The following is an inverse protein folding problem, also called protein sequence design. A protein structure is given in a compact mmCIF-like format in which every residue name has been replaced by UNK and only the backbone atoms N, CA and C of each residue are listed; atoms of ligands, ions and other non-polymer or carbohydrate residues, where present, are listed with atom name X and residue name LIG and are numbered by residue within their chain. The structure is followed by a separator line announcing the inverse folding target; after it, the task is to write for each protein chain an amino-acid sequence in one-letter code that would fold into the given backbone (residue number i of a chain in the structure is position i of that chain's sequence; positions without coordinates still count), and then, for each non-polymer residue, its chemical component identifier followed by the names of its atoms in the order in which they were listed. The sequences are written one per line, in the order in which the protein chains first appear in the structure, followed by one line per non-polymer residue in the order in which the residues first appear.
data_IF_649873171739
#
_entry.id   IF_649873171739
#
_cell.length_a   1.000
_cell.length_b   1.000
_cell.length_c   1.000
_cell.angle_alpha   90.00
_cell.angle_beta   90.00
_cell.angle_gamma   90.00
#
_symmetry.space_group_name_H-M   'P 1'
#
loop_
_entity.id
_entity.type
_entity.pdbx_description
1 polymer ?
#
# COMPACT_ATOMS: atom_id res chain seq x y z
N UNK A 1 7.32 16.79 4.92
CA UNK A 1 7.28 16.38 6.15
C UNK A 1 6.62 14.74 6.31
N UNK A 2 7.17 14.23 7.10
CA UNK A 2 7.32 12.58 7.69
C UNK A 2 7.41 12.40 8.76
N UNK A 3 6.16 11.69 9.34
CA UNK A 3 6.21 11.60 10.73
C UNK A 3 6.36 12.81 11.75
N UNK A 4 5.82 13.87 11.44
CA UNK A 4 6.09 14.83 12.13
C UNK A 4 7.62 15.68 12.26
N UNK A 5 8.54 15.66 11.56
CA UNK A 5 9.51 15.87 11.14
C UNK A 5 9.78 16.44 9.67
N UNK A 6 10.63 16.78 9.44
CA UNK A 6 10.79 17.63 8.02
C UNK A 6 11.45 16.21 7.45
N UNK A 7 10.85 16.08 6.00
CA UNK A 7 11.58 15.01 4.97
C UNK A 7 13.25 15.29 4.59
N UNK A 8 13.93 14.09 4.60
CA UNK A 8 15.03 14.67 4.60
C UNK A 8 15.82 15.30 3.16
N UNK A 9 14.92 15.24 1.89
CA UNK A 9 15.08 16.51 1.13
C UNK A 9 14.48 17.94 1.38
N UNK A 10 14.31 17.99 2.61
CA UNK A 10 13.54 19.28 3.20
C UNK A 10 14.23 19.98 4.18
N UNK A 11 15.12 18.99 4.47
CA UNK A 11 16.18 19.03 5.90
C UNK A 11 17.52 19.27 5.48
N UNK A 12 17.92 19.03 4.50
CA UNK A 12 19.23 18.67 3.73
C UNK A 12 19.24 19.52 2.50
N UNK A 13 19.00 18.26 1.33
CA UNK A 13 18.94 18.92 -0.35
C UNK A 13 18.49 17.43 -1.15
N UNK A 14 18.03 17.79 -2.21
CA UNK A 14 17.65 16.38 -3.24
C UNK A 14 18.71 15.71 -3.54
N UNK A 15 20.08 15.78 -3.52
CA UNK A 15 20.97 14.87 -3.38
C UNK A 15 21.62 14.39 -2.21
N UNK A 16 21.54 14.78 -1.36
CA UNK A 16 22.06 14.18 -0.12
C UNK A 16 20.44 13.11 0.36
N UNK A 17 19.17 13.61 -0.04
CA UNK A 17 18.27 12.37 -0.30
C UNK A 17 18.84 11.10 -1.02
N UNK A 18 19.02 11.49 -2.08
CA UNK A 18 19.22 10.10 -3.20
C UNK A 18 20.38 9.05 -2.49
N UNK A 19 21.30 10.12 -2.17
CA UNK A 19 22.73 9.04 -2.27
C UNK A 19 22.48 8.34 -0.45
N UNK A 20 21.74 9.00 0.26
CA UNK A 20 20.89 8.29 1.15
C UNK A 20 20.54 7.52 0.90
N UNK A 21 19.35 7.14 0.48
CA UNK A 21 18.77 6.15 -0.04
C UNK A 21 19.68 4.79 -0.79
N UNK A 22 20.64 5.46 -1.79
CA UNK A 22 21.63 4.43 -1.99
C UNK A 22 22.43 3.49 -1.28
N UNK A 23 22.87 5.06 -0.23
CA UNK A 23 23.74 3.86 1.02
C UNK A 23 22.91 3.34 2.02
N UNK A 24 21.57 3.28 2.27
CA UNK A 24 20.75 2.03 2.56
C UNK A 24 20.68 1.26 2.14
N UNK A 25 20.38 0.81 0.83
CA UNK A 25 20.19 -0.44 0.01
C UNK A 25 21.50 -0.96 0.00
N UNK A 26 22.59 -0.25 -0.44
CA UNK A 26 23.87 -0.69 -0.41
C UNK A 26 24.12 -1.45 0.98
N UNK A 27 23.77 -1.13 2.28
CA UNK A 27 23.57 -1.56 3.76
C UNK A 27 22.86 -2.75 3.48
N UNK A 28 21.67 -2.66 3.09
CA UNK A 28 20.72 -4.23 3.02
C UNK A 28 21.16 -5.14 2.38
N UNK A 29 21.96 -4.41 1.27
CA UNK A 29 22.56 -6.22 0.84
C UNK A 29 24.13 -6.75 1.64
N UNK A 30 24.36 -5.80 1.87
CA UNK A 30 25.86 -6.27 2.85
C UNK A 30 25.03 -7.28 3.97
N UNK A 31 23.78 -6.90 4.65
CA UNK A 31 23.01 -8.11 5.47
C UNK A 31 22.47 -8.95 5.23
N UNK A 32 22.12 -8.96 3.35
CA UNK A 32 21.75 -10.40 3.19
C UNK A 32 23.34 -11.01 2.68
N UNK A 33 23.98 -10.30 2.00
CA UNK A 33 25.72 -11.31 1.84
C UNK A 33 26.42 -12.13 3.56
N UNK A 34 25.49 -11.52 4.82
CA UNK A 34 25.58 -12.23 5.65
C UNK A 34 25.23 -13.75 6.01
N UNK A 35 23.98 -14.14 5.07
CA UNK A 35 23.02 -15.26 4.69
C UNK A 35 24.22 -16.59 4.77
N UNK A 36 23.89 -17.82 5.41
CA UNK A 36 24.38 -18.65 4.97
C UNK A 36 24.45 -19.21 3.60
N UNK A 37 25.72 -19.73 3.20
CA UNK A 37 26.18 -19.93 1.75
C UNK A 37 24.73 -21.08 1.00
N UNK A 38 24.64 -21.62 1.74
CA UNK A 38 23.62 -22.66 1.31
C UNK A 38 22.61 -22.06 0.57
N UNK A 39 21.61 -20.88 1.37
CA UNK A 39 20.73 -20.57 0.87
C UNK A 39 20.47 -18.96 0.51
N UNK A 40 21.95 -18.59 0.51
CA UNK A 40 22.18 -17.39 -0.15
C UNK A 40 21.51 -17.23 -1.55
N UNK A 41 21.45 -17.82 -2.40
CA UNK A 41 21.46 -17.18 -4.13
C UNK A 41 19.95 -17.56 -3.98
N UNK A 42 18.84 -18.03 -2.86
CA UNK A 42 17.41 -18.28 -3.10
C UNK A 42 16.99 -16.73 -2.47
N UNK A 43 17.85 -16.23 -1.35
CA UNK A 43 17.40 -14.98 -0.31
C UNK A 43 17.55 -14.31 -1.10
N UNK A 44 19.03 -13.84 -1.65
CA UNK A 44 19.68 -12.34 -2.60
C UNK A 44 18.28 -12.94 -3.93
N UNK A 45 18.17 -13.70 -4.96
CA UNK A 45 17.29 -13.60 -6.06
C UNK A 45 16.11 -13.26 -5.50
N UNK A 46 14.99 -13.60 -3.81
CA UNK A 46 13.75 -13.03 -3.51
C UNK A 46 14.07 -11.45 -3.43
N UNK A 47 14.81 -11.25 -2.66
CA UNK A 47 14.99 -10.01 -1.97
C UNK A 47 15.38 -8.63 -3.43
N UNK A 48 16.58 -8.90 -4.50
CA UNK A 48 16.37 -8.19 -5.68
C UNK A 48 15.64 -8.49 -6.59
N UNK A 49 14.69 -9.41 -6.77
CA UNK A 49 13.30 -9.77 -7.32
C UNK A 49 12.82 -8.21 -6.73
N UNK A 50 11.98 -8.54 -5.56
CA UNK A 50 11.21 -7.42 -5.00
C UNK A 50 11.86 -6.27 -4.76
N UNK A 51 13.24 -5.73 -4.80
CA UNK A 51 13.80 -4.31 -4.62
C UNK A 51 13.08 -3.84 -6.24
N UNK A 52 13.30 -4.74 -7.23
CA UNK A 52 13.19 -4.20 -8.79
C UNK A 52 11.26 -4.03 -8.60
N UNK A 53 10.22 -5.08 -8.02
CA UNK A 53 9.23 -4.74 -7.90
C UNK A 53 8.35 -3.37 -7.31
N UNK A 54 9.21 -3.50 -6.21
CA UNK A 54 8.84 -1.92 -5.43
C UNK A 54 9.24 -0.58 -5.94
N UNK A 55 10.89 -0.45 -7.03
CA UNK A 55 10.46 0.39 -8.17
C UNK A 55 9.48 0.26 -9.46
N UNK A 56 9.01 -0.56 -9.99
CA UNK A 56 7.85 -1.00 -10.73
C UNK A 56 6.74 -0.32 -10.21
N UNK A 57 6.08 -0.64 -8.91
CA UNK A 57 5.05 -0.18 -8.46
C UNK A 57 5.04 1.10 -8.14
N UNK A 58 6.34 1.79 -7.60
CA UNK A 58 6.33 3.38 -7.66
C UNK A 58 6.18 4.26 -8.68
N UNK A 59 6.77 3.62 -9.63
CA UNK A 59 6.97 4.19 -11.27
C UNK A 59 5.41 3.94 -11.74
N UNK A 60 4.69 3.13 -11.61
CA UNK A 60 3.04 3.03 -12.01
C UNK A 60 2.41 3.81 -11.04
N UNK A 61 2.76 4.03 -9.96
CA UNK A 61 1.82 5.20 -9.03
C UNK A 61 2.20 6.45 -9.73
N UNK A 62 3.29 6.68 -9.77
CA UNK A 62 3.73 7.93 -10.79
C UNK A 62 3.20 8.37 -11.87
N UNK A 63 2.96 7.37 -13.24
CA UNK A 63 2.81 6.96 -14.65
C UNK A 63 0.90 7.65 -14.40
N UNK A 64 0.02 6.99 -13.33
CA UNK A 64 -1.57 6.84 -12.84
C UNK A 64 -1.27 8.02 -13.09
N UNK A 65 -0.29 9.12 -12.02
CA UNK A 65 -0.93 10.66 -11.71
C UNK A 65 -1.21 11.17 -13.35
N UNK A 66 -0.38 10.96 -14.34
CA UNK A 66 -0.59 11.44 -15.61
C UNK A 66 -1.60 10.62 -16.01
N UNK A 67 -2.36 9.88 -16.02
CA UNK A 67 -3.20 9.06 -16.85
C UNK A 67 -4.92 9.31 -16.45
N UNK A 68 -5.70 9.39 -16.81
CA UNK A 68 -7.46 9.24 -16.73
C UNK A 68 -7.90 7.73 -16.87
N UNK A 69 -7.14 6.71 -17.79
CA UNK A 69 -7.93 5.72 -18.02
C UNK A 69 -7.43 5.08 -17.00
N UNK A 70 -6.84 4.65 -15.92
CA UNK A 70 -6.41 3.81 -15.22
C UNK A 70 -7.64 2.84 -14.09
N UNK A 71 -7.42 1.74 -14.47
CA UNK A 71 -8.54 1.03 -14.00
C UNK A 71 -8.49 0.10 -12.60
N UNK A 72 -9.22 -0.67 -11.98
CA UNK A 72 -9.19 -1.56 -11.22
C UNK A 72 -8.14 -1.96 -10.63
N UNK A 73 -7.76 -2.87 -11.83
CA UNK A 73 -6.86 -3.95 -12.25
C UNK A 73 -5.75 -3.24 -11.69
N UNK A 74 -5.19 -2.39 -13.02
CA UNK A 74 -3.40 -2.00 -12.78
C UNK A 74 -3.78 -1.11 -11.43
N UNK A 75 -4.44 -0.40 -10.39
CA UNK A 75 -4.52 0.10 -9.36
C UNK A 75 -3.52 -1.08 -8.13
N UNK A 76 -4.44 -2.43 -8.38
CA UNK A 76 -4.39 -3.58 -7.44
C UNK A 76 -2.94 -4.30 -8.11
N UNK A 77 -2.70 -4.25 -9.16
CA UNK A 77 -1.43 -4.59 -9.25
C UNK A 77 -0.31 -3.44 -8.61
N UNK A 78 -0.50 -2.11 -9.01
CA UNK A 78 0.12 -1.26 -8.51
C UNK A 78 0.68 -0.93 -7.15
N UNK A 79 -0.69 -1.15 -5.84
CA UNK A 79 -0.14 -1.62 -4.47
C UNK A 79 0.39 -2.90 -4.42
N UNK A 80 -0.05 -4.44 -5.22
CA UNK A 80 0.86 -5.29 -4.81
C UNK A 80 2.46 -5.24 -5.08
N UNK A 81 2.65 -4.29 -6.04
CA UNK A 81 4.50 -3.90 -6.20
C UNK A 81 5.10 -3.18 -5.68
N UNK A 82 4.23 -1.84 -5.38
CA UNK A 82 4.53 -0.63 -4.04
C UNK A 82 5.07 -1.12 -2.78
N UNK A 83 3.51 -1.73 -2.21
CA UNK A 83 3.52 -2.27 -1.08
C UNK A 83 3.61 -3.57 -0.64
N UNK A 84 3.03 -4.48 -0.94
CA UNK A 84 2.43 -5.74 -0.32
C UNK A 84 4.13 -6.87 -0.54
N UNK A 85 4.54 -6.47 -2.20
CA UNK A 85 5.78 -7.80 -1.86
C UNK A 85 6.68 -7.77 -1.27
N UNK A 86 6.77 -6.29 -0.18
CA UNK A 86 8.02 -6.20 0.27
C UNK A 86 7.73 -6.79 1.59
N UNK A 87 6.31 -6.86 2.10
CA UNK A 87 6.21 -7.20 3.60
C UNK A 87 5.99 -9.07 2.98
N UNK A 88 5.10 -9.24 2.09
CA UNK A 88 5.51 -10.82 1.79
C UNK A 88 6.65 -11.42 1.60
N UNK A 89 8.02 -10.31 0.72
CA UNK A 89 8.73 -11.07 1.11
C UNK A 89 9.87 -11.17 2.37
N UNK A 90 9.35 -9.89 2.71
CA UNK A 90 10.05 -9.82 4.69
C UNK A 90 10.09 -11.35 5.20
N UNK A 91 8.12 -11.55 5.12
CA UNK A 91 7.81 -12.71 5.88
C UNK A 91 8.08 -14.35 5.36
N UNK A 92 8.39 -14.40 3.72
CA UNK A 92 8.98 -15.20 3.23
C UNK A 92 10.30 -15.51 3.54
N UNK A 93 11.25 -14.58 3.30
CA UNK A 93 12.77 -14.65 3.69
C UNK A 93 13.12 -15.32 5.40
N UNK A 94 12.19 -14.60 6.28
CA UNK A 94 12.64 -15.40 7.49
C UNK A 94 12.01 -16.98 7.54
N UNK A 95 10.59 -17.24 6.92
CA UNK A 95 10.39 -18.61 7.09
C UNK A 95 11.63 -19.59 6.29
N UNK A 96 12.27 -18.87 5.11
CA UNK A 96 13.54 -19.41 4.18
C UNK A 96 14.57 -20.04 5.55
N UNK A 97 15.06 -18.90 6.20
CA UNK A 97 15.99 -18.24 6.86
C UNK A 97 15.95 -19.82 8.20
N UNK A 98 14.29 -19.86 8.47
CA UNK A 98 14.26 -20.68 9.84
C UNK A 98 14.41 -21.72 9.50
N UNK A 99 14.27 -22.53 7.56
CA UNK A 99 13.99 -23.84 7.46
C UNK A 99 12.47 -24.40 7.32
N UNK A 100 11.80 -23.62 7.20
CA UNK A 100 10.38 -23.81 6.91
C UNK A 100 10.01 -24.40 5.51
N UNK A 101 8.99 -25.17 5.41
CA UNK A 101 8.85 -25.88 4.28
C UNK A 101 8.71 -24.53 3.26
N UNK A 102 8.86 -24.98 1.47
CA UNK A 102 8.48 -23.82 0.68
C UNK A 102 7.00 -24.04 0.92
N UNK A 103 6.27 -24.37 0.94
CA UNK A 103 4.70 -24.41 0.96
C UNK A 103 4.27 -23.57 2.11
N UNK A 104 4.77 -23.60 3.45
CA UNK A 104 4.43 -22.66 4.22
C UNK A 104 5.05 -21.42 3.78
N UNK A 105 6.38 -21.29 3.21
CA UNK A 105 6.81 -20.16 2.97
C UNK A 105 6.23 -18.97 1.62
N UNK A 106 5.34 -19.86 0.99
CA UNK A 106 4.51 -19.69 0.04
C UNK A 106 3.05 -18.64 1.03
N UNK A 107 2.61 -19.58 1.53
CA UNK A 107 1.41 -19.26 2.27
C UNK A 107 1.94 -17.93 3.07
N UNK A 108 2.97 -17.87 3.49
CA UNK A 108 3.30 -16.48 4.38
C UNK A 108 3.59 -15.33 3.63
N UNK A 109 4.09 -15.67 2.03
CA UNK A 109 4.09 -14.72 1.18
C UNK A 109 2.73 -14.34 0.83
N UNK A 110 1.79 -15.38 0.61
CA UNK A 110 0.27 -14.80 0.24
C UNK A 110 -0.25 -14.21 0.76
N UNK A 111 0.24 -14.32 2.60
CA UNK A 111 -0.43 -13.51 3.78
C UNK A 111 0.16 -12.14 3.66
N UNK A 112 1.50 -11.98 3.37
CA UNK A 112 2.06 -10.67 3.42
C UNK A 112 1.46 -9.94 1.91
N UNK A 113 1.13 -10.48 1.24
CA UNK A 113 0.70 -9.35 -0.38
C UNK A 113 -0.53 -9.50 -0.16
N UNK A 114 -1.46 -10.61 0.50
CA UNK A 114 -3.25 -9.75 1.32
C UNK A 114 -3.25 -8.96 2.10
N UNK A 115 -2.50 -8.94 3.24
CA UNK A 115 -2.39 -7.71 3.92
C UNK A 115 -1.81 -6.66 3.17
N UNK A 116 -1.03 -6.34 2.61
CA UNK A 116 -0.48 -5.20 2.09
C UNK A 116 -1.65 -4.62 1.35
N UNK A 117 -2.13 -5.46 0.49
CA UNK A 117 -3.80 -5.25 -0.46
C UNK A 117 -4.27 -4.31 0.95
N UNK A 118 -4.65 -5.43 1.81
CA UNK A 118 -6.20 -4.50 2.89
C UNK A 118 -5.09 -3.34 3.52
N UNK A 119 -4.37 -3.37 3.87
CA UNK A 119 -3.33 -1.68 4.43
C UNK A 119 -3.69 -0.81 3.53
N UNK A 120 -3.07 -0.62 2.54
CA UNK A 120 -3.25 0.36 1.40
C UNK A 120 -4.40 0.90 1.02
N UNK A 121 -5.28 -0.14 0.68
CA UNK A 121 -6.41 0.07 0.89
C UNK A 121 -7.40 0.92 1.95
N UNK A 122 -6.92 0.87 3.17
CA UNK A 122 -7.21 0.92 4.08
C UNK A 122 -6.71 2.54 4.52
N UNK A 123 -5.43 2.66 4.10
CA UNK A 123 -4.93 3.90 3.89
C UNK A 123 -5.66 5.06 3.54
N UNK A 124 -5.60 4.43 1.99
CA UNK A 124 -5.98 5.36 1.14
C UNK A 124 -8.25 5.52 1.74
N UNK A 125 -8.66 4.89 2.24
CA UNK A 125 -9.96 5.23 2.97
C UNK A 125 -9.95 6.04 3.77
N UNK A 126 -9.16 5.75 4.66
CA UNK A 126 -8.34 6.44 5.78
C UNK A 126 -8.09 8.15 5.47
N UNK A 127 -7.64 8.34 4.17
CA UNK A 127 -7.31 9.68 3.70
C UNK A 127 -8.48 10.55 3.68
N UNK A 128 -9.54 9.87 3.35
CA UNK A 128 -11.00 10.10 2.67
C UNK A 128 -11.99 10.50 4.16
N UNK A 129 -11.97 9.40 4.70
CA UNK A 129 -12.64 9.29 5.60
C UNK A 129 -12.31 8.94 7.18
N UNK A 130 -11.17 9.12 7.44
CA UNK A 130 -10.28 9.36 8.77
C UNK A 130 -10.49 10.28 9.44
N UNK A 131 -10.47 10.51 10.71
CA UNK A 131 -10.05 11.93 12.03
C UNK A 131 -8.80 12.32 12.05
N UNK A 132 -8.51 13.54 11.48
CA UNK A 132 -7.64 14.78 11.65
C UNK A 132 -6.75 14.12 13.00
N UNK A 133 -7.41 14.57 14.03
CA UNK A 133 -7.07 13.75 15.38
C UNK A 133 -5.77 12.52 15.59
N UNK A 134 -6.39 11.75 14.80
CA UNK A 134 -5.77 10.13 15.14
C UNK A 134 -5.04 9.84 13.69
N UNK A 135 -5.37 9.94 12.53
CA UNK A 135 -4.32 9.65 11.38
C UNK A 135 -3.60 10.47 11.17
N UNK A 136 -3.20 11.61 11.71
CA UNK A 136 -1.83 12.17 12.10
C UNK A 136 -1.55 13.13 10.48
N UNK A 137 -2.56 13.22 9.73
CA UNK A 137 -2.07 13.75 8.45
C UNK A 137 -3.87 14.57 7.97
N UNK A 138 -3.21 15.73 7.30
CA UNK A 138 -4.63 16.22 6.55
C UNK A 138 -4.92 15.20 5.68
N UNK A 139 -6.42 15.10 6.26
CA UNK A 139 -8.05 14.58 5.34
C UNK A 139 -7.21 15.26 3.68
N UNK A 140 -8.21 14.29 3.19
CA UNK A 140 -8.15 14.00 1.33
C UNK A 140 -7.21 14.73 0.62
N UNK A 141 -5.62 14.47 0.92
CA UNK A 141 -4.46 14.62 0.25
C UNK A 141 -4.83 14.32 -1.13
N UNK A 142 -5.15 12.94 -1.43
CA UNK A 142 -5.30 12.37 -2.43
C UNK A 142 -6.40 12.25 -3.73
N UNK A 143 -7.56 13.24 -3.21
CA UNK A 143 -8.67 13.84 -3.62
C UNK A 143 -8.02 15.25 -4.55
N UNK A 144 -7.14 16.16 -3.48
CA UNK A 144 -6.75 17.23 -3.70
C UNK A 144 -5.66 16.94 -4.76
N UNK A 145 -4.72 16.10 -5.21
CA UNK A 145 -3.67 15.73 -5.52
C UNK A 145 -4.27 14.93 -7.18
N UNK A 146 -5.66 14.57 -7.04
CA UNK A 146 -6.25 13.78 -7.87
C UNK A 146 -5.39 12.27 -8.36
N UNK A 147 -4.65 11.88 -7.26
CA UNK A 147 -4.11 10.31 -7.31
C UNK A 147 -5.22 9.49 -7.65
N UNK A 148 -5.18 8.26 -8.06
CA UNK A 148 -6.02 7.33 -9.10
C UNK A 148 -6.18 6.27 -7.44
N UNK A 149 -6.95 6.36 -6.68
CA UNK A 149 -6.98 5.66 -5.40
C UNK A 149 -7.91 5.10 -5.69
N UNK A 150 -8.47 3.71 -5.41
CA UNK A 150 -9.98 2.89 -5.41
C UNK A 150 -11.09 3.69 -5.52
N UNK A 151 -11.37 4.78 -4.75
CA UNK A 151 -12.34 5.42 -4.82
C UNK A 151 -12.72 6.35 -5.59
N UNK A 152 -11.35 7.34 -6.27
CA UNK A 152 -11.45 7.85 -7.55
C UNK A 152 -11.89 7.00 -8.89
N UNK A 153 -11.16 5.89 -9.16
CA UNK A 153 -11.10 5.17 -10.26
C UNK A 153 -13.19 4.04 -10.41
N UNK A 154 -13.28 4.03 -8.83
CA UNK A 154 -14.51 3.45 -8.96
C UNK A 154 -15.35 4.55 -8.96
N UNK A 155 -15.69 5.66 -8.18
CA UNK A 155 -16.46 6.63 -8.79
C UNK A 155 -16.77 7.28 -10.45
N UNK A 156 -15.35 7.10 -11.11
CA UNK A 156 -15.55 7.66 -12.15
C UNK A 156 -15.93 6.08 -12.94
N UNK A 157 -15.68 5.04 -12.65
CA UNK A 157 -16.42 3.88 -13.24
C UNK A 157 -18.05 4.01 -13.25
N UNK A 158 -18.65 4.03 -11.77
CA UNK A 158 -19.70 3.68 -11.31
C UNK A 158 -20.56 5.31 -11.35
N UNK A 159 -20.08 6.11 -11.28
CA UNK A 159 -21.00 7.51 -11.29
C UNK A 159 -22.61 7.99 -12.53
N UNK A 160 -23.69 8.37 -12.26
CA UNK A 160 -24.15 8.78 -13.52
C UNK A 160 -23.69 10.53 -14.39
N UNK A 161 -23.92 10.38 -15.03
CA UNK A 161 -23.66 11.78 -15.79
C UNK A 161 -23.19 13.05 -15.19
N UNK A 162 -24.27 13.51 -14.14
CA UNK A 162 -24.37 14.70 -13.07
C UNK A 162 -23.02 14.44 -12.78
N UNK A 163 -22.51 13.52 -11.82
CA UNK A 163 -21.93 12.98 -10.75
C UNK A 163 -20.16 12.85 -11.10
N UNK A 164 -20.19 12.42 -12.57
CA UNK A 164 -19.01 12.41 -13.45
C UNK A 164 -18.80 13.84 -13.98
N UNK A 165 -19.61 14.55 -14.35
CA UNK A 165 -19.32 15.82 -15.01
C UNK A 165 -18.45 16.61 -13.60
N UNK A 166 -19.34 16.61 -12.63
CA UNK A 166 -18.74 17.26 -11.53
C UNK A 166 -17.30 16.40 -10.76
N UNK A 167 -17.11 15.01 -10.97
CA UNK A 167 -16.15 14.88 -10.66
C UNK A 167 -14.79 15.09 -11.86
N UNK A 168 -15.12 15.75 -13.44
CA UNK A 168 -14.22 15.61 -14.19
C UNK A 168 -13.91 17.11 -13.93
N UNK A 169 -15.47 18.16 -13.79
CA UNK A 169 -14.63 19.88 -13.46
C UNK A 169 -13.78 19.48 -12.01
N UNK A 170 -13.83 18.96 -11.20
CA UNK A 170 -12.72 18.89 -9.74
C UNK A 170 -11.18 18.40 -10.00
N UNK A 171 -11.07 17.23 -11.43
CA UNK A 171 -9.93 16.65 -11.74
C UNK A 171 -9.41 17.90 -12.48
N UNK A 172 -10.05 18.23 -13.69
CA UNK A 172 -9.55 19.30 -14.37
C UNK A 172 -9.48 21.06 -13.85
N UNK A 173 -9.51 21.29 -12.78
CA UNK A 173 -10.01 22.54 -12.28
C UNK A 173 -8.21 23.02 -12.01
N UNK A 174 -7.63 24.00 -12.06
CA UNK A 174 -6.18 24.38 -12.18
C UNK A 174 -6.04 25.65 -10.67
N UNK A 175 -7.67 26.00 -10.44
CA UNK A 175 -7.85 27.00 -9.09
C UNK A 175 -9.06 26.17 -8.37
N UNK A 176 -8.51 26.07 -7.31
CA UNK A 176 -9.79 26.01 -6.40
C UNK A 176 -9.75 25.68 -4.62
N UNK A 177 -10.43 25.57 -3.81
CA UNK A 177 -10.58 25.57 -2.76
C UNK A 177 -10.38 24.19 -2.45
N UNK A 178 -9.61 24.07 -1.51
CA UNK A 178 -8.87 22.19 -1.47
C UNK A 178 -10.03 21.73 0.00
N UNK A 179 -11.03 22.43 0.48
CA UNK A 179 -11.80 21.99 1.21
C UNK A 179 -13.27 21.80 0.50
N UNK A 180 -13.60 22.70 -0.39
CA UNK A 180 -14.59 22.22 -1.43
C UNK A 180 -14.48 21.73 -2.17
N UNK A 181 -13.16 21.39 -3.10
CA UNK A 181 -13.22 20.34 -3.54
C UNK A 181 -13.28 19.02 -2.93
N UNK A 182 -12.86 18.37 -1.88
CA UNK A 182 -12.57 17.45 -0.63
C UNK A 182 -14.10 17.38 -0.12
N UNK A 183 -14.86 18.05 -0.17
CA UNK A 183 -15.96 18.29 0.25
C UNK A 183 -17.21 17.78 -0.64
N UNK A 184 -16.88 17.91 -1.82
CA UNK A 184 -17.63 17.88 -3.10
C UNK A 184 -17.27 16.55 -3.15
N UNK A 185 -16.28 15.95 -3.77
CA UNK A 185 -16.04 14.91 -3.94
C UNK A 185 -16.19 13.96 -2.99
N UNK A 186 -15.95 13.90 -1.51
CA UNK A 186 -16.37 13.25 -0.70
C UNK A 186 -18.22 12.91 -0.61
N UNK A 187 -18.80 14.03 -1.20
CA UNK A 187 -20.54 13.65 -1.32
C UNK A 187 -20.17 12.74 -2.26
N UNK A 188 -19.83 12.69 -3.27
CA UNK A 188 -20.28 11.83 -4.48
C UNK A 188 -19.94 10.80 -4.10
N UNK A 189 -18.69 10.46 -3.54
CA UNK A 189 -18.85 9.20 -2.91
C UNK A 189 -19.22 8.83 -1.67
N UNK A 190 -19.73 9.02 -1.49
CA UNK A 190 -21.23 8.69 -0.29
C UNK A 190 -22.16 8.61 -0.97
N UNK A 191 -22.83 9.39 -1.51
CA UNK A 191 -23.77 8.92 -2.98
C UNK A 191 -24.19 7.38 -3.51
N UNK A 192 -22.27 7.16 -3.73
CA UNK A 192 -22.14 6.03 -4.45
C UNK A 192 -21.78 4.88 -4.06
N UNK A 193 -21.99 4.80 -2.16
CA UNK A 193 -21.50 4.12 -1.14
C UNK A 193 -20.37 3.56 -1.48
N UNK A 194 -19.43 4.23 -1.61
CA UNK A 194 -18.11 3.89 -1.88
C UNK A 194 -17.07 3.52 -0.72
N UNK A 195 -17.58 4.21 0.06
CA UNK A 195 -16.80 3.73 1.92
C UNK A 195 -17.04 2.28 2.21
N UNK A 196 -18.41 1.73 1.77
CA UNK A 196 -18.79 0.57 1.96
C UNK A 196 -17.95 -0.75 0.87
N UNK A 197 -18.31 -0.40 -0.20
CA UNK A 197 -17.66 -1.00 -1.54
C UNK A 197 -16.36 -1.24 -0.79
N UNK A 198 -15.10 0.08 -0.49
CA UNK A 198 -14.16 -0.14 -0.18
C UNK A 198 -13.63 -0.88 1.07
N UNK A 199 -14.90 -0.70 2.29
CA UNK A 199 -14.87 -1.76 3.75
C UNK A 199 -14.59 -3.01 3.51
N UNK A 200 -15.54 -3.46 2.23
CA UNK A 200 -16.16 -5.27 1.77
C UNK A 200 -14.59 -5.68 1.02
N UNK A 201 -14.21 -4.91 0.37
CA UNK A 201 -12.92 -5.30 -0.75
C UNK A 201 -11.24 -5.36 -0.18
N UNK A 202 -11.29 -4.26 0.94
CA UNK A 202 -10.77 -4.54 2.81
C UNK A 202 -10.58 -5.17 3.16
N UNK A 203 -11.73 -6.03 3.65
CA UNK A 203 -12.29 -7.07 4.27
C UNK A 203 -11.66 -8.55 3.52
N UNK A 204 -12.24 -8.49 2.36
CA UNK A 204 -12.13 -9.99 1.42
C UNK A 204 -10.39 -9.71 1.32
N UNK A 205 -9.31 -8.92 1.32
CA UNK A 205 -8.15 -9.42 1.84
C UNK A 205 -7.56 -10.13 2.87
N UNK A 206 -8.50 -8.28 3.62
CA UNK A 206 -7.54 -9.07 4.82
C UNK A 206 -8.55 -10.96 5.91
N UNK A 207 -9.39 -11.27 5.04
CA UNK A 207 -9.62 -12.40 5.54
C UNK A 207 -8.91 -13.37 4.74
N UNK A 208 -8.62 -13.57 3.50
CA UNK A 208 -7.60 -13.93 2.16
C UNK A 208 -6.13 -14.16 3.11
N UNK A 209 -5.97 -13.40 3.71
CA UNK A 209 -4.76 -13.04 4.45
C UNK A 209 -4.79 -14.50 5.70
N UNK A 210 -5.57 -14.21 6.23
CA UNK A 210 -6.25 -14.78 7.33
C UNK A 210 -6.34 -16.35 6.90
N UNK A 211 -7.08 -16.46 6.04
CA UNK A 211 -7.29 -17.93 5.64
C UNK A 211 -5.54 -18.43 4.86
N UNK A 212 -4.72 -17.84 4.24
CA UNK A 212 -3.30 -18.24 3.66
C UNK A 212 -2.38 -18.94 5.11
N UNK A 213 -2.56 -17.84 6.47
CA UNK A 213 -2.04 -17.87 7.66
C UNK A 213 -2.47 -18.91 8.31
N UNK A 214 -3.65 -19.60 8.54
CA UNK A 214 -4.31 -20.56 8.81
C UNK A 214 -3.69 -22.12 8.62
N UNK A 215 -3.10 -21.55 7.20
CA UNK A 215 -2.71 -23.14 6.80
C UNK A 215 -1.39 -22.92 6.65
N UNK A 216 -0.76 -22.41 7.86
CA UNK A 216 1.05 -22.40 7.87
C UNK A 216 1.15 -23.63 8.85
N UNK A 217 1.97 -24.67 8.84
CA UNK A 217 2.08 -26.01 9.32
C UNK A 217 2.91 -25.32 10.94
N UNK A 218 2.55 -24.88 11.25
CA UNK A 218 3.11 -24.40 12.52
C UNK A 218 2.24 -24.49 13.84
N UNK A 219 2.26 -24.87 15.56
CA UNK A 219 1.03 -24.68 16.30
C UNK A 219 0.85 -23.16 16.22
N UNK A 220 -0.47 -22.59 16.57
CA UNK A 220 -1.23 -21.39 16.21
C UNK A 220 -0.69 -20.26 17.02
N UNK A 221 -0.56 -20.90 18.61
CA UNK A 221 0.65 -19.92 19.56
C UNK A 221 1.50 -18.98 18.48
N UNK A 222 2.80 -19.35 17.58
CA UNK A 222 3.52 -18.99 16.45
C UNK A 222 2.99 -17.93 15.51
N UNK A 223 1.51 -18.37 15.71
CA UNK A 223 0.72 -17.51 14.43
C UNK A 223 0.18 -16.04 15.30
N UNK A 224 0.40 -16.09 16.44
CA UNK A 224 -0.35 -14.81 17.31
C UNK A 224 0.57 -13.54 17.03
N UNK A 225 1.47 -13.48 16.77
CA UNK A 225 2.22 -12.00 16.45
C UNK A 225 2.12 -11.72 15.25
N UNK A 226 1.89 -12.81 14.25
CA UNK A 226 1.30 -11.52 12.83
C UNK A 226 -0.40 -11.70 12.82
N UNK A 227 -0.45 -12.65 13.48
CA UNK A 227 -2.41 -11.88 13.80
C UNK A 227 -2.86 -11.13 14.44
N UNK A 228 -1.84 -10.64 15.55
CA UNK A 228 -2.19 -9.28 16.26
C UNK A 228 -1.65 -8.11 15.13
N UNK A 229 -0.76 -7.98 14.41
CA UNK A 229 0.22 -7.59 13.62
C UNK A 229 -1.06 -6.86 12.77
N UNK A 230 -1.83 -7.90 11.77
CA UNK A 230 -2.96 -7.89 10.73
C UNK A 230 -3.89 -7.16 11.32
N UNK A 231 -4.49 -7.37 12.61
CA UNK A 231 -5.77 -6.74 13.39
C UNK A 231 -5.13 -5.40 13.38
N UNK A 232 -3.81 -4.67 14.12
CA UNK A 232 -3.44 -3.77 14.22
C UNK A 232 -3.49 -2.58 12.93
N UNK A 233 -2.86 -3.34 12.13
CA UNK A 233 -3.00 -2.85 10.81
C UNK A 233 -4.21 -2.69 10.15
N UNK A 234 -5.21 -2.94 10.46
CA UNK A 234 -6.42 -3.29 10.05
C UNK A 234 -7.38 -2.25 10.45
N UNK A 235 -8.05 -2.14 12.02
CA UNK A 235 -8.81 -1.81 12.87
C UNK A 235 -7.74 -0.07 13.16
N UNK A 236 -6.30 -0.41 12.48
CA UNK A 236 -5.65 1.09 13.06
C UNK A 236 -6.48 2.57 13.05
N UNK A 237 -6.45 2.99 13.70
CA UNK A 237 -6.64 4.65 13.97
C UNK A 237 -5.96 5.84 13.82
N UNK A 238 -4.59 5.08 13.35
CA UNK A 238 -3.23 5.84 13.30
C UNK A 238 -2.30 5.34 12.17
#
# INVERSE_FOLDING_TARGET
MRRGMPAVHKKWDANTAILSGDAMLIESYKHVSSVPPAILPEILALFSKTAMEVCQGQQLDMDFEKRTDVTESEYLEMIVLKTAVLLACSLKMGALLAGASPRDAELLYTFGINIGLAFQLKDDLLDVYGDVKTFGKNIGGDIVSNKKTYLLIKALKTSGERQRTELLKWITAEKFDKNEKIESVKNIYNDLNLKSISENLIEKYYLAALDSLSLVHVADERKKELISLSENLMYREK
#
